data_IF_308751912900
#
_entry.id   IF_308751912900
#
_cell.length_a   1.000
_cell.length_b   1.000
_cell.length_c   1.000
_cell.angle_alpha   90.00
_cell.angle_beta   90.00
_cell.angle_gamma   90.00
#
_symmetry.space_group_name_H-M   'P 1'
#
loop_
_entity.id
_entity.type
_entity.pdbx_description
1 polymer ?
#
# COMPACT_ATOMS: atom_id res chain seq x y z
N UNK A 1 -5.07 -9.54 9.25
CA UNK A 1 -6.33 -8.58 8.91
C UNK A 1 -6.60 -8.20 7.50
N UNK A 2 -7.49 -7.87 7.10
CA UNK A 2 -8.20 -7.76 6.00
C UNK A 2 -8.70 -6.37 6.11
N UNK A 3 -8.98 -5.28 5.03
CA UNK A 3 -9.16 -4.00 5.07
C UNK A 3 -9.44 -3.49 3.23
N UNK A 4 -10.27 -2.04 2.74
CA UNK A 4 -10.49 -1.86 1.84
C UNK A 4 -9.50 -1.09 1.84
N UNK A 5 -8.81 -1.18 0.55
CA UNK A 5 -8.05 0.49 0.35
C UNK A 5 -8.73 1.26 -1.02
N UNK A 6 -8.58 2.78 -1.10
CA UNK A 6 -9.12 3.08 -2.10
C UNK A 6 -8.13 4.18 -2.43
N UNK A 7 -7.30 4.10 -3.60
CA UNK A 7 -6.49 5.03 -4.80
C UNK A 7 -6.91 5.71 -5.60
N UNK A 8 -7.52 6.95 -4.85
CA UNK A 8 -7.86 8.12 -5.81
C UNK A 8 -6.61 9.34 -6.05
N UNK A 9 -6.57 9.49 -7.77
CA UNK A 9 -6.18 10.67 -8.14
C UNK A 9 -6.82 12.02 -8.68
N UNK A 10 -6.09 12.61 -7.73
CA UNK A 10 -6.83 13.66 -7.19
C UNK A 10 -5.77 15.13 -7.68
N UNK A 11 -5.24 14.50 -8.71
CA UNK A 11 -4.39 15.44 -9.56
C UNK A 11 -5.16 16.06 -10.96
N UNK A 12 -4.79 16.58 -11.51
CA UNK A 12 -5.29 17.39 -12.86
C UNK A 12 -4.70 16.90 -14.03
N UNK A 13 -3.89 15.56 -13.95
CA UNK A 13 -3.63 14.90 -15.02
C UNK A 13 -4.08 13.26 -14.86
N UNK A 14 -3.90 12.19 -16.01
CA UNK A 14 -3.95 10.96 -15.48
C UNK A 14 -2.63 10.41 -14.73
N UNK A 15 -2.75 9.63 -14.36
CA UNK A 15 -1.84 8.72 -13.53
C UNK A 15 -1.39 7.20 -14.55
N UNK A 16 -0.74 7.58 -14.90
CA UNK A 16 -0.27 6.45 -16.45
C UNK A 16 0.69 5.55 -16.08
N UNK A 17 0.71 3.95 -16.09
CA UNK A 17 1.61 3.46 -15.67
C UNK A 17 2.59 2.63 -17.08
N UNK A 18 1.31 2.22 -18.15
CA UNK A 18 1.29 1.67 -19.62
C UNK A 18 0.33 0.81 -19.66
N UNK A 19 0.88 0.13 -20.57
CA UNK A 19 0.14 -1.16 -21.26
C UNK A 19 0.98 -2.69 -20.63
N UNK A 20 0.27 -3.23 -19.47
CA UNK A 20 0.40 -4.47 -18.60
C UNK A 20 1.86 -5.47 -19.24
N UNK A 21 2.97 -5.57 -18.74
CA UNK A 21 4.02 -6.47 -19.67
C UNK A 21 5.19 -5.88 -20.00
N UNK A 22 4.63 -4.64 -20.36
CA UNK A 22 5.56 -3.66 -21.25
C UNK A 22 7.31 -3.23 -20.91
N UNK A 23 7.40 -3.37 -19.93
CA UNK A 23 8.72 -3.40 -18.82
C UNK A 23 9.29 -4.36 -18.02
N UNK A 24 10.61 -4.36 -17.17
CA UNK A 24 10.73 -5.25 -16.23
C UNK A 24 9.97 -5.50 -14.34
N UNK A 25 8.74 -4.06 -14.59
CA UNK A 25 8.43 -3.41 -13.63
C UNK A 25 7.19 -4.39 -13.51
N UNK A 26 6.79 -5.56 -14.27
CA UNK A 26 5.98 -6.23 -14.30
C UNK A 26 5.84 -7.34 -14.10
N UNK A 27 5.15 -8.13 -13.10
CA UNK A 27 5.01 -9.54 -12.67
C UNK A 27 3.54 -9.91 -13.39
N UNK A 28 3.74 -11.30 -14.00
CA UNK A 28 3.13 -12.21 -14.49
C UNK A 28 2.36 -12.86 -12.98
N UNK A 29 1.00 -12.56 -12.70
CA UNK A 29 0.18 -13.10 -11.09
C UNK A 29 -0.22 -14.55 -11.62
N UNK A 30 -0.10 -15.24 -11.50
CA UNK A 30 -0.76 -16.71 -11.83
C UNK A 30 -2.29 -16.86 -11.44
N UNK A 31 -1.89 -16.18 -10.17
CA UNK A 31 -3.20 -16.60 -8.96
C UNK A 31 -4.31 -15.92 -9.64
N UNK A 32 -4.24 -14.80 -10.15
CA UNK A 32 -5.07 -13.27 -10.22
C UNK A 32 -5.74 -13.35 -11.96
N UNK A 33 -4.60 -14.53 -12.68
CA UNK A 33 -4.92 -14.37 -14.46
C UNK A 33 -4.16 -13.03 -14.87
N UNK A 34 -3.36 -12.21 -14.52
CA UNK A 34 -3.39 -11.00 -15.05
C UNK A 34 -2.37 -10.28 -14.70
N UNK A 35 -1.21 -9.24 -15.10
CA UNK A 35 -0.41 -8.32 -15.05
C UNK A 35 -0.36 -7.64 -13.25
N UNK A 36 0.47 -7.63 -12.46
CA UNK A 36 0.50 -6.81 -11.70
C UNK A 36 1.67 -5.73 -12.23
N UNK A 37 1.72 -4.61 -11.86
CA UNK A 37 3.11 -3.49 -11.53
C UNK A 37 3.41 -3.71 -10.11
N UNK A 38 4.59 -4.13 -10.44
CA UNK A 38 5.37 -4.48 -8.83
C UNK A 38 5.54 -2.94 -7.96
N UNK A 39 6.02 -3.25 -6.59
CA UNK A 39 5.95 -2.37 -5.93
C UNK A 39 5.25 -1.09 -5.77
N UNK A 40 4.62 -0.99 -6.42
CA UNK A 40 3.51 0.45 -6.54
C UNK A 40 3.25 0.37 -5.08
N UNK A 41 2.38 -0.39 -4.29
CA UNK A 41 1.75 -0.05 -3.05
C UNK A 41 2.39 -1.27 -1.82
N UNK A 42 2.64 -0.47 -0.58
CA UNK A 42 3.04 -1.24 0.65
C UNK A 42 1.71 -1.01 1.84
N UNK A 43 1.57 -2.37 2.46
CA UNK A 43 0.81 -2.06 3.54
C UNK A 43 1.89 -2.59 4.91
N UNK A 44 2.05 -1.97 5.75
CA UNK A 44 3.04 -2.15 6.79
C UNK A 44 1.82 -2.00 8.60
N UNK A 45 2.48 -2.68 9.06
CA UNK A 45 2.14 -2.56 10.49
C UNK A 45 3.51 -2.61 11.81
N UNK A 46 2.99 -0.61 12.47
CA UNK A 46 3.85 -0.33 13.26
C UNK A 46 3.53 -1.09 14.59
N UNK A 47 4.25 -1.39 15.53
CA UNK A 47 3.93 -1.07 17.41
C UNK A 47 4.66 0.75 17.55
N UNK A 48 4.23 1.27 18.38
CA UNK A 48 4.23 2.73 18.73
C UNK A 48 4.56 2.81 20.39
N UNK A 49 5.51 3.62 20.81
CA UNK A 49 5.30 3.72 22.33
C UNK A 49 5.84 5.40 22.17
N UNK A 50 4.82 6.16 22.99
CA UNK A 50 4.80 7.65 23.62
C UNK A 50 5.99 7.99 24.36
N UNK A 51 7.10 8.74 23.71
CA UNK A 51 8.62 9.09 24.69
C UNK A 51 8.57 10.33 25.25
N UNK A 52 7.72 11.07 24.55
CA UNK A 52 6.99 12.43 24.52
C UNK A 52 5.61 12.82 24.50
N UNK A 53 5.26 13.98 24.87
CA UNK A 53 3.58 14.25 24.41
C UNK A 53 4.01 14.48 23.22
N UNK A 54 3.37 14.03 22.06
CA UNK A 54 3.16 13.51 20.72
C UNK A 54 4.24 12.90 19.80
N UNK A 55 5.30 12.49 20.76
CA UNK A 55 6.56 11.72 19.87
C UNK A 55 6.63 10.60 20.02
N UNK A 56 6.60 9.67 19.23
CA UNK A 56 6.24 8.15 19.61
C UNK A 56 7.78 7.85 18.51
N UNK A 57 8.24 6.28 19.73
CA UNK A 57 9.20 5.60 18.84
C UNK A 57 8.19 4.50 18.34
N UNK A 58 8.47 4.40 17.16
CA UNK A 58 7.69 3.76 16.23
C UNK A 58 8.37 2.31 15.55
N UNK A 59 8.42 1.09 15.74
CA UNK A 59 9.09 -0.01 15.11
C UNK A 59 8.19 -0.83 14.01
N UNK A 60 8.74 -1.26 13.29
CA UNK A 60 8.34 -2.24 12.11
C UNK A 60 7.78 -3.54 12.42
N UNK A 61 6.45 -4.00 12.56
CA UNK A 61 5.76 -5.22 13.16
C UNK A 61 5.49 -5.96 12.21
N UNK A 62 5.28 -6.04 10.84
CA UNK A 62 4.61 -6.70 9.59
C UNK A 62 4.48 -6.01 8.35
N UNK A 63 4.65 -6.61 7.15
CA UNK A 63 4.74 -5.98 6.17
C UNK A 63 3.70 -7.10 5.48
N UNK A 64 2.77 -6.25 4.95
CA UNK A 64 1.72 -7.03 4.32
C UNK A 64 2.24 -7.60 2.69
N UNK A 65 0.76 -8.57 2.39
CA UNK A 65 0.92 -9.15 0.99
C UNK A 65 0.84 -8.70 -0.25
N UNK A 66 0.86 -7.44 -0.22
CA UNK A 66 0.48 -6.87 -1.51
C UNK A 66 1.20 -5.88 -2.43
N UNK A 67 2.13 -6.45 -3.36
CA UNK A 67 2.94 -5.06 -3.42
C UNK A 67 2.76 -4.43 -5.04
N UNK A 68 2.34 -5.64 -5.56
CA UNK A 68 1.89 -5.65 -7.04
C UNK A 68 0.19 -5.42 -7.49
N UNK A 69 -0.50 -4.52 -8.36
CA UNK A 69 -1.36 -3.89 -8.32
C UNK A 69 -2.03 -4.08 -10.02
N UNK A 70 -3.08 -4.11 -10.28
CA UNK A 70 -3.86 -3.76 -11.68
C UNK A 70 -4.69 -2.57 -11.25
N UNK A 71 -3.24 -1.63 -11.11
CA UNK A 71 -4.35 -0.05 -11.04
C UNK A 71 -4.81 0.26 -12.44
N UNK A 72 -5.83 0.70 -11.96
CA UNK A 72 -7.52 0.36 -13.10
C UNK A 72 -8.45 1.70 -12.26
N UNK A 73 -9.29 2.29 -13.55
CA UNK A 73 -10.57 3.40 -12.76
C UNK A 73 -11.69 1.85 -12.47
N UNK A 74 -12.16 2.31 -10.74
CA UNK A 74 -13.19 2.03 -10.61
C UNK A 74 -14.57 2.71 -10.24
N UNK A 75 -14.54 4.10 -9.65
CA UNK A 75 -15.03 4.49 -9.10
C UNK A 75 -14.80 6.40 -9.29
N UNK A 76 -16.04 7.41 -9.43
CA UNK A 76 -15.63 8.39 -9.63
C UNK A 76 -15.44 8.99 -8.42
N UNK A 77 -13.76 9.43 -7.84
CA UNK A 77 -13.68 9.58 -6.57
C UNK A 77 -13.93 11.29 -6.11
N UNK A 78 -13.98 12.08 -7.11
CA UNK A 78 -14.36 13.56 -6.30
C UNK A 78 -15.91 13.73 -6.61
N UNK A 79 -16.76 12.49 -6.72
CA UNK A 79 -18.44 12.39 -7.29
C UNK A 79 -19.09 13.90 -8.04
N UNK A 80 -18.06 14.24 -8.75
CA UNK A 80 -18.30 15.36 -9.86
C UNK A 80 -18.44 15.22 -11.37
N UNK A 81 -18.51 13.91 -11.33
CA UNK A 81 -18.60 13.39 -13.17
C UNK A 81 -17.10 13.74 -14.17
N UNK A 82 -16.30 13.64 -13.57
CA UNK A 82 -14.57 13.92 -13.86
C UNK A 82 -13.64 12.89 -14.60
N UNK A 83 -14.67 11.75 -13.88
CA UNK A 83 -13.80 10.64 -14.01
C UNK A 83 -13.97 10.13 -15.20
N UNK A 84 -13.45 9.80 -16.14
CA UNK A 84 -13.64 8.88 -17.85
C UNK A 84 -13.31 7.81 -18.02
N UNK A 85 -12.94 6.84 -16.57
CA UNK A 85 -12.77 5.55 -16.85
C UNK A 85 -12.27 4.91 -17.82
N UNK A 86 -11.15 5.49 -18.51
CA UNK A 86 -9.78 4.98 -19.16
C UNK A 86 -9.32 3.70 -19.12
N UNK A 87 -9.02 3.69 -17.39
CA UNK A 87 -7.81 2.19 -17.76
C UNK A 87 -8.36 0.85 -16.89
N UNK A 88 -7.49 -0.10 -17.43
CA UNK A 88 -7.75 -1.33 -16.97
C UNK A 88 -6.90 -1.85 -16.55
N UNK A 89 -6.78 -3.47 -16.11
CA UNK A 89 -5.31 -4.44 -16.10
C UNK A 89 -4.66 -4.61 -17.54
N UNK A 90 -5.20 -4.16 -18.75
CA UNK A 90 -4.59 -4.26 -20.17
C UNK A 90 -3.53 -3.27 -19.93
N UNK A 91 -3.95 -1.84 -19.87
CA UNK A 91 -3.38 -0.94 -19.58
C UNK A 91 -3.58 0.05 -18.58
N UNK A 92 -2.96 0.13 -18.03
CA UNK A 92 -2.80 0.41 -16.27
C UNK A 92 -2.70 2.22 -16.21
N UNK A 93 -3.35 2.72 -15.21
CA UNK A 93 -3.66 4.20 -14.96
C UNK A 93 -4.88 4.61 -14.00
N UNK A 94 -4.69 5.83 -13.79
CA UNK A 94 -5.58 6.15 -12.63
C UNK A 94 -5.71 7.27 -13.16
N UNK A 95 -7.30 7.63 -14.30
CA UNK A 95 -7.90 8.96 -14.93
C UNK A 95 -7.92 9.90 -13.70
N UNK A 96 -7.99 11.21 -14.11
CA UNK A 96 -8.39 12.24 -13.38
C UNK A 96 -9.06 12.50 -12.04
N UNK A 97 -9.50 12.29 -11.23
CA UNK A 97 -10.87 12.13 -10.60
C UNK A 97 -11.32 10.70 -10.48
N UNK A 98 -10.67 9.85 -11.01
CA UNK A 98 -10.84 8.44 -10.68
C UNK A 98 -10.19 7.90 -9.39
N UNK A 99 -10.89 6.62 -8.97
CA UNK A 99 -10.05 5.88 -7.94
C UNK A 99 -10.23 4.30 -8.37
N UNK A 100 -9.06 3.70 -7.76
CA UNK A 100 -8.76 2.47 -7.77
C UNK A 100 -9.35 2.12 -6.67
N UNK A 101 -9.70 0.57 -6.27
CA UNK A 101 -10.61 0.52 -5.07
C UNK A 101 -10.28 -1.38 -4.98
N UNK A 102 -9.50 -1.64 -3.65
CA UNK A 102 -9.42 -3.14 -3.47
C UNK A 102 -9.94 -3.33 -2.30
N UNK A 103 -11.48 -4.05 -2.00
CA UNK A 103 -11.92 -4.68 -1.38
C UNK A 103 -11.51 -5.63 -0.23
N UNK A 104 -11.44 -5.61 0.44
CA UNK A 104 -11.58 -6.51 2.04
C UNK A 104 -11.65 -7.91 1.13
N UNK A 105 -11.95 -8.29 0.49
CA UNK A 105 -12.64 -9.28 0.20
C UNK A 105 -11.61 -10.33 -1.01
N UNK A 106 -11.07 -9.00 -1.33
CA UNK A 106 -9.59 -9.91 -2.67
C UNK A 106 -9.18 -10.90 -2.26
N UNK A 107 -8.73 -11.90 -3.14
CA UNK A 107 -7.55 -12.83 -2.75
C UNK A 107 -6.43 -11.97 -2.98
N UNK A 108 -5.34 -12.75 -1.99
CA UNK A 108 -4.33 -12.51 -1.99
C UNK A 108 -3.60 -10.85 -1.43
N UNK A 109 -4.94 -10.66 -0.66
CA UNK A 109 -4.56 -9.13 0.39
C UNK A 109 -4.85 -8.95 1.77
N UNK A 110 -3.72 -8.91 2.29
CA UNK A 110 -3.96 -8.97 3.92
C UNK A 110 -2.17 -8.38 4.59
N UNK A 111 -2.79 -8.26 5.55
CA UNK A 111 -1.77 -8.53 6.65
C UNK A 111 -1.67 -9.69 7.50
N UNK A 112 -0.54 -10.51 7.71
CA UNK A 112 -0.34 -11.37 8.40
C UNK A 112 -0.07 -10.90 10.01
N UNK A 113 -1.11 -11.28 11.10
CA UNK A 113 -0.99 -10.96 12.54
C UNK A 113 -0.64 -11.68 13.24
N UNK A 114 -0.29 -13.28 12.71
CA UNK A 114 0.09 -14.62 13.06
C UNK A 114 1.04 -14.08 14.46
N UNK A 115 1.03 -14.17 15.89
CA UNK A 115 2.34 -14.37 16.97
C UNK A 115 2.35 -12.54 17.09
N UNK A 116 1.32 -12.13 16.30
CA UNK A 116 1.73 -10.39 16.81
C UNK A 116 0.83 -10.33 17.90
N UNK A 117 1.02 -9.79 19.49
CA UNK A 117 0.20 -9.99 20.44
C UNK A 117 -0.97 -8.61 20.21
N UNK A 118 -1.88 -8.85 21.44
CA UNK A 118 -3.33 -8.05 21.35
C UNK A 118 -2.48 -6.44 22.20
N UNK A 119 -2.78 -5.24 21.30
CA UNK A 119 -2.42 -4.31 21.20
C UNK A 119 -2.22 -2.83 20.61
N UNK A 120 -1.69 -2.28 20.60
CA UNK A 120 -2.42 -0.83 19.90
C UNK A 120 -0.87 -0.54 18.41
N UNK A 121 -1.45 -0.27 17.36
CA UNK A 121 -0.18 -0.28 16.32
C UNK A 121 -1.14 0.63 15.44
N UNK A 122 -0.08 0.86 14.16
CA UNK A 122 -0.22 2.08 13.32
C UNK A 122 -0.28 0.97 11.77
N UNK A 123 -1.48 1.19 11.39
CA UNK A 123 -1.56 0.28 10.07
C UNK A 123 -1.46 1.77 9.03
N UNK A 124 -0.13 1.34 8.23
CA UNK A 124 0.10 2.10 7.16
C UNK A 124 -0.28 2.05 5.65
N UNK A 125 -0.73 2.11 4.85
CA UNK A 125 -1.25 1.81 3.06
C UNK A 125 -0.58 3.29 2.59
N UNK A 126 0.43 2.63 1.67
CA UNK A 126 1.34 3.33 0.70
C UNK A 126 1.38 2.94 -0.50
N UNK A 127 0.89 4.18 -1.78
CA UNK A 127 1.11 4.08 -2.66
C UNK A 127 2.15 4.90 -3.33
N UNK A 128 3.20 4.17 -4.69
CA UNK A 128 4.49 5.00 -4.72
C UNK A 128 5.90 6.01 -3.94
N UNK A 129 5.32 4.92 -2.80
CA UNK A 129 6.18 5.13 -1.54
C UNK A 129 7.80 4.93 -1.94
N UNK A 130 7.93 3.96 -3.23
CA UNK A 130 9.48 3.30 -2.81
C UNK A 130 9.74 3.17 -4.21
N UNK A 131 9.37 3.24 -5.54
CA UNK A 131 9.32 3.77 -6.57
C UNK A 131 10.50 4.79 -7.00
N UNK A 132 11.15 4.26 -8.19
CA UNK A 132 11.66 5.47 -8.64
C UNK A 132 11.02 6.53 -9.49
N UNK A 133 11.00 7.93 -8.72
CA UNK A 133 10.25 9.08 -9.12
C UNK A 133 10.40 9.71 -10.51
N UNK A 134 11.62 9.12 -11.25
CA UNK A 134 12.13 9.02 -12.44
C UNK A 134 11.58 8.26 -13.21
N UNK A 135 10.50 7.41 -12.83
CA UNK A 135 9.94 6.56 -13.69
C UNK A 135 8.16 6.80 -13.13
N UNK A 136 7.59 6.93 -12.65
CA UNK A 136 6.22 7.64 -11.95
C UNK A 136 6.51 8.71 -11.16
N UNK A 137 6.14 9.89 -12.07
CA UNK A 137 5.97 11.19 -11.59
C UNK A 137 4.15 11.41 -11.34
N UNK A 138 4.72 11.91 -9.75
CA UNK A 138 2.97 12.72 -9.42
C UNK A 138 3.91 14.31 -8.89
N UNK A 139 2.86 14.89 -8.82
CA UNK A 139 2.94 16.55 -7.85
C UNK A 139 3.27 16.31 -6.89
N UNK A 140 2.82 15.61 -5.79
CA UNK A 140 3.07 15.96 -4.56
C UNK A 140 3.36 14.44 -4.07
N UNK A 141 4.22 14.06 -3.71
CA UNK A 141 4.55 12.71 -3.16
C UNK A 141 3.96 12.49 -1.50
N UNK A 142 3.98 13.40 -0.77
CA UNK A 142 3.39 13.68 0.34
C UNK A 142 1.91 13.54 1.16
N UNK A 143 1.18 13.00 0.12
CA UNK A 143 -0.17 11.97 0.18
C UNK A 143 -0.26 10.48 -0.15
N UNK A 144 0.31 9.77 -0.71
CA UNK A 144 0.34 8.68 -1.08
C UNK A 144 0.49 7.86 0.26
N UNK A 145 0.62 8.49 1.77
CA UNK A 145 0.35 7.61 2.61
C UNK A 145 -0.54 7.59 3.60
N UNK A 146 -1.61 6.59 3.82
CA UNK A 146 -2.24 7.20 5.16
C UNK A 146 -2.29 6.03 6.04
N UNK A 147 -2.11 6.34 7.16
CA UNK A 147 -1.78 5.85 8.61
C UNK A 147 -2.69 5.82 9.57
N UNK A 148 -3.27 4.95 10.20
CA UNK A 148 -4.32 4.86 11.01
C UNK A 148 -4.01 4.16 12.41
N UNK A 149 -4.32 4.76 13.70
CA UNK A 149 -4.28 3.63 14.50
C UNK A 149 -5.09 2.42 14.51
N UNK A 150 -4.68 1.23 15.12
CA UNK A 150 -5.87 0.52 15.03
C UNK A 150 -5.06 -0.15 16.45
N UNK A 151 -6.39 -1.02 17.21
CA UNK A 151 -6.27 -2.03 18.26
C UNK A 151 -7.07 -3.14 18.32
N UNK A 152 -5.68 -4.10 18.24
CA UNK A 152 -6.18 -5.71 17.98
C UNK A 152 -6.69 -6.20 19.46
N UNK A 153 -7.18 -6.83 19.38
CA UNK A 153 -7.84 -7.58 21.43
C UNK A 153 -8.39 -8.53 20.47
N UNK A 154 -8.43 -9.76 21.35
CA UNK A 154 -9.04 -10.96 21.28
C UNK A 154 -9.53 -11.15 20.25
N UNK A 155 -7.97 -11.14 19.29
CA UNK A 155 -8.95 -11.64 17.31
C UNK A 155 -9.93 -10.42 16.93
N UNK A 156 -10.27 -9.61 17.37
CA UNK A 156 -11.14 -8.00 17.04
C UNK A 156 -9.80 -7.09 16.56
N UNK A 157 -10.50 -6.22 15.71
CA UNK A 157 -9.45 -5.00 15.26
C UNK A 157 -10.51 -3.69 15.29
N UNK A 158 -10.19 -3.10 16.19
CA UNK A 158 -10.88 -1.28 15.84
C UNK A 158 -10.25 -0.28 15.75
N UNK A 159 -10.59 0.35 14.74
CA UNK A 159 -10.09 1.51 14.00
C UNK A 159 -10.34 3.00 15.16
N UNK A 160 -8.62 3.51 15.57
CA UNK A 160 -8.84 4.51 15.99
C UNK A 160 -8.61 6.36 15.48
N UNK A 161 -7.77 7.03 15.09
CA UNK A 161 -7.73 8.18 14.90
C UNK A 161 -6.56 7.72 13.62
N UNK A 162 -6.70 8.97 12.49
CA UNK A 162 -5.22 8.99 11.95
C UNK A 162 -4.38 9.73 12.55
N UNK A 163 -2.49 8.67 12.06
CA UNK A 163 -1.64 8.97 12.63
C UNK A 163 -0.44 9.59 11.39
N UNK A 164 0.07 10.61 12.44
CA UNK A 164 1.00 11.41 11.23
C UNK A 164 2.33 10.67 11.73
N UNK A 165 3.17 9.67 10.83
CA UNK A 165 4.40 9.14 11.05
C UNK A 165 5.46 9.85 11.17
N UNK A 166 5.32 11.48 10.54
CA UNK A 166 6.48 12.22 11.27
C UNK A 166 6.78 12.51 12.78
N UNK A 167 5.52 12.48 13.49
CA UNK A 167 5.64 11.67 15.16
C UNK A 167 7.06 10.88 15.46
N UNK A 168 7.32 9.83 14.32
CA UNK A 168 8.01 8.93 15.01
C UNK A 168 9.21 9.10 14.77
N UNK A 169 10.04 8.98 16.55
CA UNK A 169 11.60 9.44 16.61
C UNK A 169 12.34 7.98 16.49
N UNK A 170 11.69 6.67 15.68
CA UNK A 170 12.97 5.96 14.75
C UNK A 170 12.62 6.53 13.25
N UNK A 171 14.00 5.49 13.34
CA UNK A 171 13.96 5.42 11.71
C UNK A 171 12.77 4.46 10.99
N UNK A 172 11.73 4.60 10.65
CA UNK A 172 10.53 4.36 10.16
C UNK A 172 11.72 3.72 8.65
N UNK A 173 11.48 2.92 8.01
CA UNK A 173 12.38 2.29 7.11
C UNK A 173 11.82 3.55 5.89
N UNK A 174 13.01 3.84 5.95
CA UNK A 174 12.73 4.98 4.44
C UNK A 174 13.30 3.92 3.32
N UNK A 175 14.25 2.69 3.13
CA UNK A 175 13.84 1.74 1.84
C UNK A 175 12.84 1.09 1.96
N UNK A 176 12.97 0.54 1.09
CA UNK A 176 11.89 -0.77 0.84
C UNK A 176 12.30 -2.27 2.35
N UNK A 177 11.67 -2.60 2.91
CA UNK A 177 11.48 -3.51 3.73
C UNK A 177 11.08 -4.79 2.89
N UNK A 178 12.57 -5.66 2.78
CA UNK A 178 12.14 -7.23 2.44
C UNK A 178 10.86 -7.54 2.96
N UNK A 179 10.33 -9.19 2.16
CA UNK A 179 9.71 -9.78 3.00
C UNK A 179 9.75 -10.79 4.11
N UNK A 180 11.44 -10.31 4.32
CA UNK A 180 11.96 -11.14 5.63
C UNK A 180 12.26 -10.01 7.17
N UNK A 181 11.54 -8.68 6.76
CA UNK A 181 11.39 -7.70 7.33
C UNK A 181 12.80 -6.73 7.03
N UNK A 182 13.53 -7.22 6.67
CA UNK A 182 14.99 -6.09 6.95
C UNK A 182 15.08 -5.31 5.83
N UNK A 183 15.57 -3.99 6.68
CA UNK A 183 15.64 -2.39 5.90
C UNK A 183 16.54 -2.30 4.52
N UNK A 184 15.93 -2.42 3.69
CA UNK A 184 16.94 -2.41 1.74
C UNK A 184 17.14 -3.58 1.72
N UNK A 185 16.65 -4.71 2.30
CA UNK A 185 16.72 -6.13 2.05
C UNK A 185 16.09 -6.63 0.62
N UNK A 186 16.57 -7.56 -0.29
CA UNK A 186 16.59 -8.56 -1.22
C UNK A 186 15.92 -9.56 -1.10
N UNK A 187 15.14 -9.63 -0.48
CA UNK A 187 13.69 -10.70 -0.08
C UNK A 187 12.57 -10.43 -0.49
N UNK A 188 11.98 -11.66 -1.93
CA UNK A 188 10.96 -11.42 -2.62
C UNK A 188 10.07 -12.20 -2.27
N UNK A 189 8.66 -11.78 -1.68
CA UNK A 189 7.56 -12.75 -1.75
C UNK A 189 7.44 -13.00 -3.38
N UNK A 190 7.55 -14.69 -3.29
CA UNK A 190 7.24 -15.04 -4.91
C UNK A 190 5.94 -16.06 -5.06
N UNK A 191 5.16 -15.78 -5.82
CA UNK A 191 3.98 -16.18 -6.22
C UNK A 191 3.14 -15.96 -5.22
N UNK A 192 1.79 -17.21 -4.87
CA UNK A 192 0.92 -17.25 -4.07
C UNK A 192 0.83 -18.29 -2.49
N UNK A 193 2.00 -18.83 -2.84
CA UNK A 193 2.46 -19.21 -1.83
C UNK A 193 2.89 -18.96 -0.23
N UNK A 194 3.19 -17.36 -0.46
CA UNK A 194 3.35 -16.22 0.89
C UNK A 194 4.44 -17.13 1.28
N UNK A 195 5.51 -17.68 0.53
CA UNK A 195 6.80 -17.74 0.82
C UNK A 195 7.70 -16.53 0.64
N UNK A 196 8.59 -16.11 1.59
CA UNK A 196 9.94 -15.00 0.93
C UNK A 196 10.90 -15.99 0.99
N UNK A 197 11.57 -15.41 -0.44
CA UNK A 197 12.98 -16.18 -0.91
C UNK A 197 14.36 -15.39 -1.37
#
# INVERSE_FOLDING_TARGET
IRFTTEIGNIGNADFYLGPSGSSDDWEWAPCHNHWHFEQYAQYALYSYEETSPGQYDCTDQEIGHKNGWCVMDLADYTNDGTCEFQYGCSNMGISAGCSDIYNSGLDCQWLDITGIPDGEYILSVGTNVNMDHDLIHELNYDNNTANVRITLAGGNVSVGDIFDLNNCNGEVCEEEVDCAGDCGGDAVLSGCDNVCN
#
